data_IF_978368321176
#
_entry.id   IF_978368321176
#
_cell.length_a   1.000
_cell.length_b   1.000
_cell.length_c   1.000
_cell.angle_alpha   90.00
_cell.angle_beta   90.00
_cell.angle_gamma   90.00
#
_symmetry.space_group_name_H-M   'P 1'
#
loop_
_entity.id
_entity.type
_entity.pdbx_description
1 polymer ?
#
# COMPACT_ATOMS: atom_id res chain seq x y z
N UNK A 1 11.09 -3.01 -5.39
CA UNK A 1 9.98 -3.24 -5.95
C UNK A 1 9.42 -4.53 -4.73
N UNK A 2 9.78 -5.54 -4.98
CA UNK A 2 9.30 -7.16 -4.41
C UNK A 2 9.10 -6.92 -2.85
N UNK A 3 10.38 -6.46 -2.40
CA UNK A 3 10.62 -5.88 -0.73
C UNK A 3 9.67 -5.26 -0.32
N UNK A 4 9.50 -4.29 -0.85
CA UNK A 4 8.36 -3.17 -0.39
C UNK A 4 6.91 -3.59 -0.16
N UNK A 5 6.66 -4.41 -1.06
CA UNK A 5 5.26 -5.06 -1.19
C UNK A 5 5.30 -6.21 -0.28
N UNK A 6 6.05 -6.98 -0.53
CA UNK A 6 5.96 -8.14 1.35
C UNK A 6 5.57 -7.29 1.75
N UNK A 7 6.48 -6.34 2.52
CA UNK A 7 6.70 -5.80 4.39
C UNK A 7 5.12 -5.16 4.22
N UNK A 8 4.46 -4.10 3.41
CA UNK A 8 3.85 -3.73 3.22
C UNK A 8 2.13 -4.36 3.39
N UNK A 9 2.12 -5.46 2.26
CA UNK A 9 1.10 -6.63 2.57
C UNK A 9 1.31 -6.95 3.79
N UNK A 10 2.08 -7.74 4.24
CA UNK A 10 2.53 -8.16 6.05
C UNK A 10 2.20 -7.11 6.96
N UNK A 11 2.48 -5.97 6.98
CA UNK A 11 1.89 -5.26 8.00
C UNK A 11 0.67 -4.49 7.62
N UNK A 12 0.14 -4.57 6.39
CA UNK A 12 -1.67 -4.09 6.03
C UNK A 12 -2.61 -4.86 6.75
N UNK A 13 -1.89 -6.24 6.83
CA UNK A 13 -2.89 -7.72 7.58
C UNK A 13 -3.29 -7.53 8.85
N UNK A 14 -2.41 -6.17 9.72
CA UNK A 14 -2.29 -5.98 11.06
C UNK A 14 -2.84 -4.61 11.21
N UNK A 15 -3.84 -3.99 10.51
CA UNK A 15 -4.44 -2.76 10.75
C UNK A 15 -5.53 -3.21 11.01
N UNK A 16 -6.19 -3.01 12.31
CA UNK A 16 -7.54 -3.10 13.34
C UNK A 16 -8.57 -2.23 12.16
N UNK A 17 -8.32 -1.44 11.57
CA UNK A 17 -9.24 -0.66 10.83
C UNK A 17 -8.81 0.51 9.63
N UNK A 18 -8.42 -0.23 8.72
CA UNK A 18 -7.46 -0.04 7.40
C UNK A 18 -8.29 1.04 6.34
N UNK A 19 -8.18 2.12 6.74
CA UNK A 19 -8.64 3.25 6.43
C UNK A 19 -7.62 3.60 4.88
N UNK A 20 -8.18 4.30 4.19
CA UNK A 20 -7.49 5.09 3.24
C UNK A 20 -5.94 5.64 3.51
N UNK A 21 -6.18 6.51 4.23
CA UNK A 21 -4.96 7.52 5.22
C UNK A 21 -4.02 6.17 5.89
N UNK A 22 -4.65 5.19 6.85
CA UNK A 22 -3.69 4.57 7.53
C UNK A 22 -2.98 4.03 6.34
N UNK A 23 -3.59 3.23 5.30
CA UNK A 23 -2.74 2.64 4.62
C UNK A 23 -1.90 3.35 3.61
N UNK A 24 -2.12 4.87 3.16
CA UNK A 24 -0.76 5.53 2.88
C UNK A 24 -0.20 6.04 3.51
N UNK A 25 -0.42 6.35 4.74
CA UNK A 25 0.86 6.52 6.03
C UNK A 25 1.51 5.28 6.31
N UNK A 26 1.28 3.94 6.05
CA UNK A 26 1.82 2.92 6.54
C UNK A 26 2.88 2.70 5.27
N UNK A 27 2.49 2.78 3.84
CA UNK A 27 3.06 2.50 2.41
C UNK A 27 4.81 3.64 2.66
N UNK A 28 3.98 4.91 2.72
CA UNK A 28 5.02 5.39 3.24
C UNK A 28 6.21 5.44 4.15
N UNK A 29 5.58 5.03 5.21
CA UNK A 29 6.69 4.90 6.71
C UNK A 29 7.47 3.80 6.41
N UNK A 30 6.96 2.51 5.74
CA UNK A 30 7.64 1.30 5.74
C UNK A 30 9.05 1.57 4.36
N UNK A 31 8.13 2.78 3.63
CA UNK A 31 9.15 2.97 1.79
C UNK A 31 9.88 3.74 2.87
N UNK A 32 10.24 4.86 3.46
CA UNK A 32 10.78 5.97 4.25
C UNK A 32 12.08 5.22 4.94
N UNK A 33 11.84 4.26 5.71
CA UNK A 33 12.31 3.34 6.76
C UNK A 33 13.41 2.90 6.01
N UNK A 34 13.02 1.87 5.03
CA UNK A 34 13.88 1.57 4.05
C UNK A 34 15.08 2.35 3.13
N UNK A 35 14.61 3.34 3.09
CA UNK A 35 15.08 4.65 2.26
C UNK A 35 16.35 4.77 3.38
N UNK A 36 16.11 5.13 4.27
CA UNK A 36 16.50 5.77 5.77
C UNK A 36 17.55 4.72 5.81
N UNK A 37 17.34 3.86 6.40
CA UNK A 37 18.16 2.20 6.23
C UNK A 37 19.56 2.13 5.36
N UNK A 38 19.33 2.98 4.27
CA UNK A 38 20.57 2.68 3.09
C UNK A 38 19.87 1.20 2.42
N UNK A 39 18.97 0.78 2.58
CA UNK A 39 18.13 -0.54 1.67
C UNK A 39 17.74 -0.10 -0.08
N UNK A 40 18.05 0.89 -0.22
CA UNK A 40 17.90 0.68 -1.74
C UNK A 40 19.42 1.46 -2.24
N UNK A 41 20.33 1.83 -1.90
CA UNK A 41 21.71 2.07 -2.15
C UNK A 41 22.59 1.39 -2.92
N UNK A 42 21.96 -0.16 -3.86
CA UNK A 42 22.71 -0.91 -4.38
C UNK A 42 21.89 -1.25 -5.55
N UNK A 43 20.92 -0.28 -5.60
CA UNK A 43 19.84 -0.45 -6.77
C UNK A 43 19.54 1.16 -7.31
N UNK A 44 19.48 1.15 -8.57
CA UNK A 44 19.06 2.38 -9.74
C UNK A 44 17.60 2.86 -9.36
N UNK A 45 17.22 2.46 -8.28
CA UNK A 45 15.79 3.08 -7.98
C UNK A 45 15.56 4.62 -7.19
N UNK A 46 15.27 5.13 -8.07
CA UNK A 46 14.29 7.20 -8.22
C UNK A 46 13.86 7.19 -7.40
N UNK A 47 13.91 8.27 -6.48
CA UNK A 47 12.28 8.51 -5.41
C UNK A 47 11.31 8.64 -6.13
N UNK A 48 11.38 9.26 -7.58
CA UNK A 48 9.93 9.48 -8.72
C UNK A 48 9.59 8.29 -8.57
N UNK A 49 10.08 6.78 -9.23
CA UNK A 49 10.36 5.82 -8.99
C UNK A 49 9.45 4.96 -7.46
N UNK A 50 10.30 5.58 -6.91
CA UNK A 50 9.62 5.04 -5.16
C UNK A 50 8.45 5.70 -5.12
N UNK A 51 8.09 6.81 -5.22
CA UNK A 51 6.67 7.71 -5.30
C UNK A 51 5.58 6.86 -6.01
N UNK A 52 6.45 5.98 -7.53
CA UNK A 52 5.22 5.97 -8.07
C UNK A 52 4.59 3.95 -7.52
N UNK A 53 5.83 3.85 -6.99
CA UNK A 53 5.70 2.30 -6.63
C UNK A 53 4.48 2.55 -5.03
N UNK A 54 5.00 3.53 -4.22
CA UNK A 54 4.39 3.95 -2.75
C UNK A 54 2.57 3.90 -3.11
N UNK A 55 1.89 4.97 -4.21
CA UNK A 55 1.27 5.27 -5.15
C UNK A 55 0.53 3.48 -5.32
N UNK A 56 1.30 3.24 -6.25
CA UNK A 56 0.56 2.01 -6.49
C UNK A 56 0.25 0.78 -6.18
N UNK A 57 1.43 0.71 -4.91
CA UNK A 57 0.36 -0.30 -3.52
C UNK A 57 -0.18 0.27 -2.91
N UNK A 58 -0.55 1.82 -2.54
CA UNK A 58 -1.71 2.19 -1.63
C UNK A 58 -2.94 2.09 -2.66
N UNK A 59 -3.14 2.30 -3.63
CA UNK A 59 -4.44 2.06 -4.73
C UNK A 59 -4.54 0.64 -4.94
N UNK A 60 -3.82 -0.14 -5.06
CA UNK A 60 -4.27 -1.60 -4.58
C UNK A 60 -4.84 -2.36 -3.22
N UNK A 61 -3.74 -1.90 -2.07
CA UNK A 61 -3.92 -2.20 -0.41
C UNK A 61 -5.53 -1.38 -0.24
N UNK A 62 -6.27 -0.37 -1.15
CA UNK A 62 -7.40 0.37 -0.74
C UNK A 62 -7.89 -0.72 -1.12
N UNK A 63 -8.01 -1.11 -2.51
CA UNK A 63 -8.79 -1.84 -3.37
C UNK A 63 -9.35 -3.67 -2.41
N UNK A 64 -7.91 -3.49 -2.28
CA UNK A 64 -8.24 -5.03 -1.55
C UNK A 64 -9.16 -5.33 0.02
N UNK A 65 -8.74 -4.10 1.18
CA UNK A 65 -9.52 -3.68 2.25
C UNK A 65 -10.81 -3.07 2.00
N UNK A 66 -10.93 -2.16 1.45
CA UNK A 66 -12.45 -1.82 0.87
C UNK A 66 -13.28 -2.16 -0.32
N UNK A 67 -13.62 -3.25 -0.28
CA UNK A 67 -14.02 -4.18 -1.55
C UNK A 67 -15.08 -3.78 -2.43
N UNK A 68 -15.09 -4.13 -3.41
CA UNK A 68 -15.94 -3.69 -4.51
C UNK A 68 -17.67 -3.21 -4.08
N UNK A 69 -17.82 -2.42 -4.35
CA UNK A 69 -19.30 -1.47 -4.11
C UNK A 69 -19.83 -3.34 -4.07
N UNK A 70 -21.39 -3.57 -3.14
CA UNK A 70 -21.91 -4.55 -3.06
C UNK A 70 -22.91 -3.60 -4.26
N UNK A 71 -23.26 -4.52 -5.42
CA UNK A 71 -23.96 -3.75 -6.08
C UNK A 71 -25.54 -3.88 -5.55
N UNK A 72 -26.14 -3.10 -5.58
CA UNK A 72 -27.52 -2.86 -4.65
C UNK A 72 -28.28 -3.99 -5.06
N UNK A 73 -28.54 -4.78 -3.34
CA UNK A 73 -29.78 -6.11 -4.16
C UNK A 73 -31.11 -5.35 -4.90
N UNK A 74 -30.81 -6.43 -6.01
CA UNK A 74 -32.61 -5.92 -6.84
C UNK A 74 -33.50 -6.29 -5.99
N UNK A 75 -34.03 -4.72 -5.60
CA UNK A 75 -35.46 -5.24 -5.06
C UNK A 75 -36.48 -6.18 -5.38
N UNK A 76 -36.34 -7.54 -5.70
CA UNK A 76 -37.58 -7.84 -5.74
C UNK A 76 -38.93 -7.16 -5.43
N UNK A 77 -39.59 -6.71 -6.44
CA UNK A 77 -40.89 -6.49 -5.77
C UNK A 77 -41.61 -6.98 -7.35
#
# INVERSE_FOLDING_TARGET
VMMIADAVEGASRTLSEPTPKRIESLVHDISMKRLLDGQFDECSLTLSELATVEESLTKSLIGIYHGRIKYPDQKTA
#
